data_IF_709807233866
#
_entry.id   IF_709807233866
#
_cell.length_a   1.000
_cell.length_b   1.000
_cell.length_c   1.000
_cell.angle_alpha   90.00
_cell.angle_beta   90.00
_cell.angle_gamma   90.00
#
_symmetry.space_group_name_H-M   'P 1'
#
loop_
_entity.id
_entity.type
_entity.pdbx_description
1 polymer ?
#
# COMPACT_ATOMS: atom_id res chain seq x y z
N UNK A 1 -25.95 -39.07 66.85
CA UNK A 1 -25.59 -40.18 66.01
C UNK A 1 -24.68 -39.49 64.98
N UNK A 2 -23.15 -40.21 65.15
CA UNK A 2 -22.41 -40.20 64.01
C UNK A 2 -21.29 -38.99 63.45
N UNK A 3 -20.00 -38.46 64.02
CA UNK A 3 -19.42 -39.78 63.07
C UNK A 3 -18.96 -39.63 61.79
N UNK A 4 -17.98 -39.23 61.25
CA UNK A 4 -16.36 -38.86 61.12
C UNK A 4 -16.35 -38.43 60.14
N UNK A 5 -15.15 -36.89 59.81
CA UNK A 5 -13.50 -37.19 59.92
C UNK A 5 -13.08 -36.09 59.66
N UNK A 6 -12.38 -36.04 60.50
CA UNK A 6 -11.10 -35.14 60.43
C UNK A 6 -9.63 -35.74 59.58
N UNK A 7 -9.20 -35.52 59.20
CA UNK A 7 -7.34 -35.32 58.90
C UNK A 7 -7.00 -34.23 58.08
N UNK A 8 -6.64 -33.14 59.13
CA UNK A 8 -5.30 -33.08 59.29
C UNK A 8 -4.18 -33.22 58.51
N UNK A 9 -3.12 -32.40 58.23
CA UNK A 9 -2.42 -30.92 58.59
C UNK A 9 -1.92 -30.38 57.49
N UNK A 10 -1.06 -28.97 57.90
CA UNK A 10 -0.54 -28.10 57.07
C UNK A 10 1.00 -28.74 57.01
N UNK A 11 1.47 -28.54 56.46
CA UNK A 11 2.86 -27.95 57.01
C UNK A 11 3.72 -26.97 55.73
N UNK A 12 4.04 -25.47 55.98
CA UNK A 12 5.06 -25.18 55.56
C UNK A 12 6.41 -25.09 55.80
N UNK A 13 7.10 -25.01 53.96
CA UNK A 13 8.31 -24.40 54.01
C UNK A 13 9.06 -24.13 52.68
N UNK A 14 9.12 -22.76 52.29
CA UNK A 14 10.68 -22.11 52.37
C UNK A 14 10.80 -22.15 50.65
N UNK A 15 10.91 -21.57 49.86
CA UNK A 15 12.33 -20.93 48.81
C UNK A 15 12.71 -21.90 48.01
N UNK A 16 13.04 -22.03 46.71
CA UNK A 16 14.05 -21.48 45.84
C UNK A 16 13.59 -22.13 44.07
N UNK A 17 13.53 -21.86 43.05
CA UNK A 17 13.90 -21.94 42.10
C UNK A 17 13.30 -22.19 41.09
N UNK A 18 12.45 -21.74 39.90
CA UNK A 18 12.04 -22.50 38.57
C UNK A 18 11.61 -21.02 38.02
N UNK A 19 12.56 -20.46 37.65
CA UNK A 19 11.56 -18.88 36.63
C UNK A 19 11.54 -19.79 35.23
N UNK A 20 10.05 -19.64 35.51
CA UNK A 20 9.44 -20.10 33.94
C UNK A 20 8.81 -18.72 33.81
N UNK A 21 9.10 -18.02 34.08
CA UNK A 21 8.59 -16.49 33.41
C UNK A 21 8.96 -17.04 31.90
N UNK A 22 8.00 -17.35 31.37
CA UNK A 22 7.49 -17.36 29.95
C UNK A 22 7.59 -15.47 29.43
N UNK A 23 8.71 -15.10 29.40
CA UNK A 23 9.27 -14.34 28.45
C UNK A 23 7.84 -13.82 27.30
N UNK A 24 6.24 -13.60 27.53
CA UNK A 24 5.66 -13.57 26.53
C UNK A 24 6.27 -12.08 26.21
N UNK A 25 6.67 -12.22 25.18
CA UNK A 25 7.58 -10.85 24.49
C UNK A 25 6.87 -9.80 24.39
N UNK A 26 7.29 -8.77 25.23
CA UNK A 26 6.44 -7.35 25.61
C UNK A 26 6.44 -6.59 24.56
N UNK A 27 6.53 -6.62 23.55
CA UNK A 27 6.54 -5.70 22.48
C UNK A 27 5.62 -5.50 21.46
N UNK A 28 5.30 -6.34 20.90
CA UNK A 28 4.13 -6.85 19.80
C UNK A 28 2.82 -7.03 19.87
N UNK A 29 1.98 -7.18 21.27
CA UNK A 29 0.71 -7.56 21.17
C UNK A 29 0.11 -5.94 21.42
N UNK A 30 0.58 -4.74 20.94
CA UNK A 30 0.08 -3.93 21.33
C UNK A 30 -0.90 -2.60 20.48
N UNK A 31 -1.65 -3.85 19.82
CA UNK A 31 -2.96 -3.04 18.96
C UNK A 31 -4.00 -2.37 20.01
N UNK A 32 -4.29 -1.23 20.20
CA UNK A 32 -5.45 -0.88 20.93
C UNK A 32 -6.96 -1.35 21.25
N UNK A 33 -7.03 -2.50 20.01
CA UNK A 33 -8.22 -3.54 20.30
C UNK A 33 -8.11 -4.34 19.01
N UNK A 34 -8.70 -5.22 19.13
CA UNK A 34 -8.55 -6.65 18.22
C UNK A 34 -9.52 -7.00 17.20
N UNK A 35 -9.00 -7.79 15.76
CA UNK A 35 -9.76 -7.86 15.13
C UNK A 35 -11.02 -8.25 15.75
N UNK A 36 -11.27 -9.40 16.26
CA UNK A 36 -12.30 -10.15 17.16
C UNK A 36 -13.15 -9.43 17.54
N UNK A 37 -12.84 -8.55 18.32
CA UNK A 37 -13.37 -7.24 19.63
C UNK A 37 -14.78 -6.74 18.65
N UNK A 38 -14.58 -6.55 17.08
CA UNK A 38 -15.22 -5.97 16.27
C UNK A 38 -16.44 -6.37 15.94
N UNK A 39 -17.88 -5.87 16.84
CA UNK A 39 -18.92 -6.55 16.40
C UNK A 39 -19.73 -5.77 15.55
N UNK A 40 -20.33 -6.14 14.01
CA UNK A 40 -21.04 -5.68 13.06
C UNK A 40 -22.15 -6.37 13.24
N UNK A 41 -23.18 -5.78 13.44
CA UNK A 41 -24.71 -6.21 12.97
C UNK A 41 -24.90 -6.05 11.56
N UNK A 42 -25.38 -7.64 10.87
CA UNK A 42 -25.66 -8.27 9.71
C UNK A 42 -26.89 -7.00 8.97
N UNK A 43 -26.39 -6.74 7.79
CA UNK A 43 -27.01 -5.68 7.10
C UNK A 43 -27.30 -6.62 5.48
N UNK A 44 -28.34 -5.77 4.70
CA UNK A 44 -28.74 -6.45 3.99
C UNK A 44 -27.70 -7.04 2.93
N UNK A 45 -26.28 -6.34 2.35
CA UNK A 45 -26.05 -6.87 1.48
C UNK A 45 -24.80 -7.94 2.21
N UNK A 46 -24.76 -8.42 3.10
CA UNK A 46 -24.23 -9.41 3.55
C UNK A 46 -24.65 -11.00 2.76
N UNK A 47 -25.09 -10.95 1.79
CA UNK A 47 -25.59 -11.79 1.30
C UNK A 47 -24.49 -13.17 1.51
N UNK A 48 -23.10 -12.85 1.72
CA UNK A 48 -22.24 -14.05 1.59
C UNK A 48 -21.12 -13.96 2.70
N UNK A 49 -20.78 -15.21 3.94
CA UNK A 49 -19.93 -14.68 4.91
C UNK A 49 -18.53 -14.04 4.27
N UNK A 50 -18.19 -13.73 3.16
CA UNK A 50 -17.07 -13.15 2.96
C UNK A 50 -16.90 -11.20 2.75
N UNK A 51 -18.48 -11.43 2.79
CA UNK A 51 -18.52 -9.85 2.60
C UNK A 51 -18.84 -9.29 4.08
N UNK A 52 -19.19 -9.82 4.96
CA UNK A 52 -19.26 -9.63 6.35
C UNK A 52 -17.56 -9.48 6.88
N UNK A 53 -17.00 -10.63 6.61
CA UNK A 53 -15.60 -10.72 7.10
C UNK A 53 -14.70 -9.50 6.50
N UNK A 54 -15.15 -9.02 5.08
CA UNK A 54 -14.53 -8.11 4.42
C UNK A 54 -14.35 -6.69 4.85
N UNK A 55 -15.99 -6.41 5.75
CA UNK A 55 -16.36 -5.05 6.37
C UNK A 55 -15.97 -5.20 7.58
N UNK A 56 -16.48 -6.48 8.27
CA UNK A 56 -15.15 -6.37 9.74
C UNK A 56 -13.14 -5.98 9.69
N UNK A 57 -12.98 -6.61 8.55
CA UNK A 57 -11.46 -5.59 8.63
C UNK A 57 -11.51 -4.70 7.79
N UNK A 58 -12.09 -4.07 7.31
CA UNK A 58 -12.04 -2.51 6.76
C UNK A 58 -12.70 -1.73 8.12
N UNK A 59 -13.93 -2.47 8.57
CA UNK A 59 -14.20 -0.92 10.13
C UNK A 59 -12.78 -1.50 10.66
N UNK A 60 -12.44 -2.32 11.07
CA UNK A 60 -11.17 -2.76 11.76
C UNK A 60 -10.08 -1.58 11.22
N UNK A 61 -9.76 -1.53 10.06
CA UNK A 61 -8.13 -0.60 9.54
C UNK A 61 -8.79 0.65 9.70
N UNK A 62 -10.11 0.88 9.41
CA UNK A 62 -10.45 2.55 9.79
C UNK A 62 -10.34 2.58 11.46
N UNK A 63 -11.16 2.71 12.41
CA UNK A 63 -10.77 2.75 13.26
C UNK A 63 -9.32 2.92 13.79
N UNK A 64 -8.27 1.98 13.60
CA UNK A 64 -7.31 1.62 13.88
C UNK A 64 -6.60 3.01 13.00
N UNK A 65 -6.36 3.00 11.64
CA UNK A 65 -6.45 4.59 11.05
C UNK A 65 -6.00 5.46 11.37
N UNK A 66 -7.68 6.00 12.35
CA UNK A 66 -7.91 7.28 12.85
C UNK A 66 -7.35 7.36 14.28
N UNK A 67 -6.94 6.06 15.03
CA UNK A 67 -6.28 6.19 16.00
C UNK A 67 -4.69 6.53 15.96
N UNK A 68 -4.43 6.25 14.82
CA UNK A 68 -3.07 6.39 14.28
C UNK A 68 -2.77 7.62 13.70
N UNK A 69 -3.64 8.74 13.47
CA UNK A 69 -3.57 9.53 12.38
C UNK A 69 -2.66 10.85 13.13
N UNK A 70 -1.51 11.22 12.86
CA UNK A 70 -0.71 11.97 13.36
C UNK A 70 -0.69 13.52 11.93
N UNK A 71 -0.28 14.58 12.61
CA UNK A 71 -0.17 15.08 11.91
C UNK A 71 1.15 15.12 10.73
N UNK A 72 1.92 14.20 10.79
CA UNK A 72 3.05 14.21 9.56
C UNK A 72 2.17 13.44 8.46
N UNK A 73 0.88 12.80 8.73
CA UNK A 73 -0.04 12.22 7.82
C UNK A 73 -0.84 13.16 7.21
N UNK A 74 -1.24 14.19 7.80
CA UNK A 74 -1.90 15.52 7.04
C UNK A 74 -0.90 16.54 6.56
N UNK A 75 0.69 16.28 7.06
CA UNK A 75 1.31 17.30 5.68
C UNK A 75 1.65 16.60 4.77
N UNK A 76 1.81 15.42 4.68
CA UNK A 76 1.82 14.35 3.54
C UNK A 76 0.71 14.32 2.88
N UNK A 77 -0.51 14.48 2.66
CA UNK A 77 -2.16 14.23 1.84
C UNK A 77 -1.69 15.89 1.94
N UNK A 78 -1.63 17.03 2.50
CA UNK A 78 -1.67 18.26 1.63
C UNK A 78 -0.69 18.64 1.26
N UNK A 79 0.68 18.06 1.17
CA UNK A 79 1.31 18.24 -0.24
C UNK A 79 1.45 17.55 -1.22
N UNK A 80 0.68 16.39 -1.16
CA UNK A 80 -0.21 15.50 -2.32
C UNK A 80 -1.28 16.45 -2.86
N UNK A 81 -1.98 16.32 -2.31
CA UNK A 81 -3.02 17.74 -2.88
C UNK A 81 -2.78 18.91 -2.90
N UNK A 82 -1.60 20.04 -2.82
CA UNK A 82 -0.71 20.87 -3.79
C UNK A 82 -0.44 20.38 -4.64
N UNK A 83 0.85 18.93 -4.43
CA UNK A 83 1.07 18.87 -5.95
C UNK A 83 0.01 18.67 -7.11
N UNK A 84 -1.42 17.80 -6.87
CA UNK A 84 -1.95 17.75 -7.88
C UNK A 84 -2.88 19.02 -8.48
N UNK A 85 -3.43 20.07 -7.71
CA UNK A 85 -3.84 21.19 -7.61
C UNK A 85 -2.70 22.37 -8.54
N UNK A 86 -2.06 21.75 -8.17
CA UNK A 86 -0.50 22.82 -8.85
C UNK A 86 -0.21 22.77 -10.33
N UNK A 87 -0.14 21.07 -10.66
CA UNK A 87 0.17 20.62 -11.59
C UNK A 87 -1.35 20.18 -12.84
N UNK A 88 -2.47 20.15 -12.13
CA UNK A 88 -4.03 20.24 -12.78
C UNK A 88 -4.31 21.85 -12.94
N UNK A 89 -4.22 22.27 -12.52
CA UNK A 89 -4.77 23.72 -12.38
C UNK A 89 -3.94 24.86 -13.03
N UNK A 90 -3.45 24.52 -14.43
CA UNK A 90 -2.29 25.36 -14.87
C UNK A 90 -2.70 25.98 -16.20
N UNK A 91 -2.49 27.38 -16.48
CA UNK A 91 -2.91 28.11 -17.52
C UNK A 91 -2.58 27.53 -19.04
N UNK A 92 -1.63 27.23 -18.62
CA UNK A 92 -1.28 26.37 -20.28
C UNK A 92 -1.96 24.71 -20.63
N UNK A 93 -2.17 24.30 -19.39
CA UNK A 93 -3.37 23.12 -19.22
C UNK A 93 -4.25 24.00 -20.12
N UNK A 94 -4.91 25.00 -19.51
CA UNK A 94 -6.46 25.30 -19.98
C UNK A 94 -6.70 25.82 -20.92
N UNK A 95 -5.66 26.88 -22.10
CA UNK A 95 -5.67 27.15 -23.16
C UNK A 95 -4.76 25.85 -24.50
N UNK A 96 -4.67 24.88 -23.57
CA UNK A 96 -4.30 23.85 -24.69
C UNK A 96 -2.89 23.68 -25.23
N UNK A 97 -2.64 25.12 -25.39
CA UNK A 97 -0.93 25.29 -26.14
C UNK A 97 -0.54 25.34 -27.47
N UNK A 98 0.41 25.04 -27.17
CA UNK A 98 0.56 24.92 -29.10
C UNK A 98 1.27 23.57 -29.22
N UNK A 99 0.32 22.81 -29.70
CA UNK A 99 0.55 21.01 -30.40
C UNK A 99 1.65 20.79 -30.58
N UNK A 100 2.54 21.82 -31.12
CA UNK A 100 3.82 21.91 -32.55
C UNK A 100 4.88 21.71 -31.74
N UNK A 101 5.12 22.29 -30.44
CA UNK A 101 6.13 22.20 -29.94
C UNK A 101 6.12 21.08 -28.36
N UNK A 102 7.01 20.82 -28.77
CA UNK A 102 7.15 19.50 -27.79
C UNK A 102 8.19 19.67 -26.73
N UNK A 103 8.40 18.56 -25.79
CA UNK A 103 9.91 18.25 -24.89
C UNK A 103 10.46 19.69 -24.62
N UNK A 104 11.69 19.77 -24.54
CA UNK A 104 13.02 20.71 -23.74
C UNK A 104 12.11 21.95 -24.14
N UNK A 105 11.96 22.23 -25.56
CA UNK A 105 11.08 23.51 -26.58
C UNK A 105 9.97 24.19 -26.04
N UNK A 106 9.17 23.44 -25.88
CA UNK A 106 7.92 23.46 -25.11
C UNK A 106 7.77 23.72 -24.09
N UNK A 107 8.54 23.75 -23.03
CA UNK A 107 9.20 24.00 -21.49
C UNK A 107 9.86 25.35 -21.71
N UNK A 108 10.55 25.40 -22.74
CA UNK A 108 10.79 27.17 -22.97
C UNK A 108 9.64 27.85 -23.21
N UNK A 109 8.61 27.65 -24.09
CA UNK A 109 8.06 28.06 -24.38
C UNK A 109 6.90 28.60 -23.32
N UNK A 110 6.63 27.89 -22.64
CA UNK A 110 5.47 27.67 -21.39
C UNK A 110 6.11 29.36 -20.52
N UNK A 111 4.85 29.05 -20.49
CA UNK A 111 4.68 30.75 -19.91
C UNK A 111 5.19 30.58 -18.49
N UNK A 112 5.70 31.61 -17.82
CA UNK A 112 6.68 31.90 -16.89
C UNK A 112 5.70 31.50 -15.36
N UNK A 113 4.40 31.91 -15.55
CA UNK A 113 3.50 31.47 -13.73
C UNK A 113 3.19 29.61 -14.14
N UNK A 114 2.94 29.24 -15.40
CA UNK A 114 2.78 27.61 -15.73
C UNK A 114 4.05 27.40 -15.63
N UNK A 115 5.14 27.86 -15.89
CA UNK A 115 6.66 27.39 -15.74
C UNK A 115 6.83 26.86 -14.31
N UNK A 116 6.83 27.82 -13.31
CA UNK A 116 6.92 28.02 -11.98
C UNK A 116 5.96 26.96 -11.17
N UNK A 117 4.81 27.01 -11.54
CA UNK A 117 3.71 25.95 -10.97
C UNK A 117 3.89 24.52 -11.58
N UNK A 118 4.28 24.12 -12.41
CA UNK A 118 5.19 23.00 -12.97
C UNK A 118 5.66 22.58 -11.72
N UNK A 119 6.93 23.16 -11.69
CA UNK A 119 8.25 22.74 -10.86
C UNK A 119 7.98 22.65 -9.69
N UNK A 120 7.14 24.04 -8.77
CA UNK A 120 6.16 23.51 -7.69
C UNK A 120 6.14 22.33 -7.24
N UNK A 121 5.05 22.11 -8.03
CA UNK A 121 4.22 21.16 -8.21
C UNK A 121 4.68 19.57 -8.37
N UNK A 122 6.03 19.34 -8.85
CA UNK A 122 7.15 18.41 -8.86
C UNK A 122 7.83 18.78 -7.33
N UNK A 123 7.95 19.18 -7.04
CA UNK A 123 8.86 19.85 -5.78
C UNK A 123 8.20 19.11 -4.42
N UNK A 124 6.32 19.36 -4.49
CA UNK A 124 5.66 19.29 -3.53
C UNK A 124 5.18 17.68 -3.61
N UNK A 125 5.24 16.73 -5.20
CA UNK A 125 5.44 15.32 -5.54
C UNK A 125 6.38 14.74 -4.57
N UNK A 126 8.01 15.46 -4.93
CA UNK A 126 9.27 14.74 -4.41
C UNK A 126 8.63 14.66 -2.90
N UNK A 127 8.61 15.67 -2.31
CA UNK A 127 8.15 16.23 -0.80
C UNK A 127 6.98 14.52 -0.39
N UNK A 128 6.14 14.73 -0.95
CA UNK A 128 5.32 13.66 -0.59
C UNK A 128 5.55 12.54 -0.81
N UNK A 129 6.67 12.16 -1.55
CA UNK A 129 7.04 11.19 -1.95
C UNK A 129 8.33 10.48 -0.45
N UNK A 130 9.15 11.39 -0.50
CA UNK A 130 9.71 11.72 0.87
C UNK A 130 9.27 11.86 1.97
N UNK A 131 8.69 12.08 2.38
CA UNK A 131 7.80 11.68 3.72
C UNK A 131 7.17 10.74 4.14
N UNK A 132 6.54 9.86 2.42
CA UNK A 132 5.90 8.48 2.74
C UNK A 132 7.36 7.39 3.01
N UNK A 133 8.20 7.66 2.43
CA UNK A 133 9.64 6.63 2.35
C UNK A 133 10.05 7.05 4.03
N UNK A 134 9.98 8.22 4.72
CA UNK A 134 10.64 8.31 6.24
C UNK A 134 9.15 8.02 7.21
N UNK A 135 7.66 8.13 6.87
CA UNK A 135 6.85 7.67 7.97
C UNK A 135 6.78 5.99 7.52
N UNK A 136 7.43 5.19 6.39
CA UNK A 136 7.14 4.60 5.97
C UNK A 136 8.28 3.29 5.85
N UNK A 137 9.32 3.21 6.85
CA UNK A 137 10.37 2.60 6.42
C UNK A 137 10.38 1.33 6.07
N UNK A 138 9.12 0.22 7.02
CA UNK A 138 9.38 -1.11 6.25
C UNK A 138 8.70 -1.25 4.75
N UNK A 139 8.13 -0.19 4.35
CA UNK A 139 7.28 -0.28 2.68
C UNK A 139 8.35 0.62 2.07
N UNK A 140 9.76 1.28 2.45
CA UNK A 140 9.96 2.20 1.35
C UNK A 140 9.85 2.13 0.07
N UNK A 141 10.62 0.51 -0.32
CA UNK A 141 10.55 0.29 -2.18
C UNK A 141 8.93 0.30 -2.40
N UNK A 142 8.38 -0.63 -1.79
CA UNK A 142 7.13 -1.08 -1.92
C UNK A 142 6.06 0.37 -2.19
N UNK A 143 6.72 1.95 -1.50
CA UNK A 143 6.04 2.79 -1.86
C UNK A 143 6.51 3.49 -3.04
N UNK A 144 8.01 3.48 -3.34
CA UNK A 144 8.28 4.08 -4.87
C UNK A 144 7.59 3.40 -6.08
N UNK A 145 7.60 1.98 -6.06
CA UNK A 145 7.04 1.03 -6.50
C UNK A 145 5.29 1.05 -6.90
N UNK A 146 4.41 1.66 -6.05
CA UNK A 146 3.48 2.28 -5.90
C UNK A 146 3.02 4.15 -6.95
N UNK A 147 4.24 4.84 -6.51
CA UNK A 147 4.11 5.88 -7.34
C UNK A 147 4.54 5.60 -8.76
N UNK A 148 5.48 4.64 -9.38
CA UNK A 148 5.79 4.60 -10.23
C UNK A 148 4.28 3.61 -10.84
N UNK A 149 3.58 2.51 -10.02
CA UNK A 149 2.21 2.57 -11.11
C UNK A 149 1.56 3.98 -11.32
N UNK A 150 1.41 4.44 -10.06
CA UNK A 150 0.37 5.76 -10.35
C UNK A 150 0.83 6.63 -11.59
N UNK A 151 2.10 6.98 -11.64
CA UNK A 151 2.93 7.73 -12.84
C UNK A 151 2.46 6.72 -14.00
N UNK A 152 2.99 5.61 -14.47
CA UNK A 152 2.69 4.21 -15.32
C UNK A 152 1.20 4.40 -15.69
N UNK A 153 0.26 4.54 -14.92
CA UNK A 153 -1.50 4.75 -15.29
C UNK A 153 -1.41 5.67 -16.05
N UNK A 154 -0.63 6.91 -15.77
CA UNK A 154 -1.06 8.80 -16.29
C UNK A 154 -0.25 8.32 -17.80
N UNK A 155 1.21 7.69 -17.55
CA UNK A 155 1.49 7.70 -19.45
C UNK A 155 0.52 6.57 -20.35
N UNK A 156 0.53 5.59 -19.76
CA UNK A 156 -0.38 4.69 -20.16
C UNK A 156 -1.62 5.30 -21.01
N UNK A 157 -2.28 6.05 -20.04
CA UNK A 157 -3.41 7.22 -20.62
C UNK A 157 -3.06 7.99 -21.66
N UNK A 158 -2.16 8.21 -21.03
CA UNK A 158 -1.37 9.45 -22.57
C UNK A 158 -1.63 8.59 -24.48
N UNK A 159 -0.56 7.94 -23.60
CA UNK A 159 -0.76 6.87 -24.92
C UNK A 159 -1.97 6.35 -25.65
N UNK A 160 -3.12 6.01 -24.70
CA UNK A 160 -4.13 5.45 -25.01
C UNK A 160 -4.98 6.94 -25.49
N UNK A 161 -4.91 8.08 -25.36
CA UNK A 161 -5.59 9.26 -26.07
C UNK A 161 -4.84 10.19 -27.20
N UNK A 162 -3.25 9.58 -27.45
CA UNK A 162 -2.49 10.33 -28.61
C UNK A 162 -3.25 10.13 -29.85
N UNK A 163 -3.76 8.92 -29.90
CA UNK A 163 -4.47 8.43 -31.79
C UNK A 163 -5.85 9.00 -30.94
N UNK A 164 -6.56 8.74 -30.41
CA UNK A 164 -8.25 8.80 -29.70
C UNK A 164 -8.86 9.47 -28.55
N UNK A 165 -8.86 10.98 -29.12
CA UNK A 165 -9.49 11.55 -27.61
C UNK A 165 -10.46 10.85 -27.20
N UNK A 166 -11.13 10.09 -27.44
CA UNK A 166 -12.68 9.65 -26.96
C UNK A 166 -12.47 8.31 -26.37
N UNK A 167 -11.34 7.71 -26.23
CA UNK A 167 -11.03 6.46 -25.68
C UNK A 167 -11.31 6.24 -24.68
N UNK A 168 -12.22 4.77 -24.56
CA UNK A 168 -12.43 3.62 -25.39
C UNK A 168 -13.32 4.06 -26.17
N UNK A 169 -13.64 4.66 -26.78
CA UNK A 169 -14.44 4.85 -27.96
C UNK A 169 -13.72 4.89 -29.62
N UNK A 170 -14.15 3.92 -30.39
CA UNK A 170 -13.76 3.85 -31.23
C UNK A 170 -12.30 3.84 -31.44
N UNK A 171 -11.69 3.01 -31.18
CA UNK A 171 -10.43 2.93 -31.33
C UNK A 171 -9.43 1.57 -31.78
N UNK A 172 -8.48 1.79 -32.47
CA UNK A 172 -7.81 0.67 -33.11
C UNK A 172 -7.14 0.30 -32.38
N UNK A 173 -6.59 -1.55 -32.17
CA UNK A 173 -5.48 -2.22 -31.52
C UNK A 173 -4.68 -1.39 -32.09
N UNK A 174 -3.51 -1.11 -32.91
CA UNK A 174 -2.60 -0.80 -33.25
C UNK A 174 -2.31 0.14 -32.69
N UNK A 175 -2.73 1.56 -32.71
CA UNK A 175 -2.34 2.44 -32.01
C UNK A 175 -2.79 2.66 -30.31
N UNK A 176 -3.11 1.51 -29.53
CA UNK A 176 -2.91 1.16 -28.03
C UNK A 176 -1.73 0.11 -27.45
N UNK A 177 -1.24 -0.08 -28.62
CA UNK A 177 0.12 -1.16 -27.94
C UNK A 177 0.69 -0.74 -27.22
N UNK A 178 1.40 0.38 -27.21
CA UNK A 178 2.12 1.31 -25.61
C UNK A 178 1.35 1.22 -24.60
N UNK A 179 -0.03 1.67 -24.56
CA UNK A 179 -0.71 1.62 -23.21
C UNK A 179 -1.13 0.97 -22.76
N UNK A 180 -1.54 -0.80 -23.66
CA UNK A 180 -1.72 -1.61 -23.31
C UNK A 180 -0.79 -2.29 -22.50
N UNK A 181 0.49 -2.44 -23.16
CA UNK A 181 1.79 -3.14 -22.53
C UNK A 181 2.04 -2.50 -20.90
N UNK A 182 2.17 -0.59 -20.91
CA UNK A 182 2.74 -0.23 -19.66
C UNK A 182 1.76 -0.23 -18.90
N UNK A 183 0.08 -0.50 -19.28
CA UNK A 183 -0.65 -1.40 -18.25
C UNK A 183 -0.42 -2.48 -17.47
N UNK A 184 -0.69 -3.66 -18.09
CA UNK A 184 0.10 -4.82 -17.85
C UNK A 184 1.27 -4.35 -17.17
N UNK A 185 2.65 -3.90 -18.07
CA UNK A 185 3.78 -4.17 -16.77
C UNK A 185 3.30 -3.85 -15.07
N UNK A 186 2.23 -2.21 -14.96
CA UNK A 186 1.66 -1.54 -13.70
C UNK A 186 0.57 -3.05 -13.15
N UNK A 187 -0.12 -3.73 -13.72
CA UNK A 187 -1.02 -4.29 -13.26
C UNK A 187 0.52 -5.79 -12.80
N UNK A 188 1.26 -6.37 -13.36
CA UNK A 188 1.91 -6.73 -13.15
C UNK A 188 2.64 -7.03 -11.33
N UNK A 189 3.22 -5.47 -11.81
CA UNK A 189 4.08 -5.24 -10.26
C UNK A 189 3.01 -4.93 -9.23
N UNK A 190 1.66 -4.33 -9.79
CA UNK A 190 1.05 -4.03 -8.88
C UNK A 190 0.39 -5.79 -7.70
N UNK A 191 0.55 -6.36 -8.77
CA UNK A 191 0.13 -8.45 -8.35
C UNK A 191 1.33 -8.62 -7.61
N UNK A 192 2.65 -8.29 -7.57
CA UNK A 192 3.73 -8.91 -7.35
C UNK A 192 3.50 -7.89 -5.78
N UNK A 193 3.54 -6.76 -5.68
CA UNK A 193 3.43 -6.31 -4.59
C UNK A 193 2.49 -6.75 -3.54
N UNK A 194 1.05 -6.83 -3.87
CA UNK A 194 -0.06 -7.47 -3.03
C UNK A 194 0.34 -8.72 -3.07
N UNK A 195 1.26 -9.30 -3.86
CA UNK A 195 1.86 -11.34 -3.27
C UNK A 195 2.96 -11.25 -2.15
N UNK A 196 3.71 -10.22 -1.77
CA UNK A 196 4.97 -9.71 -1.49
C UNK A 196 4.36 -9.40 0.20
N UNK A 197 3.81 -8.79 0.19
CA UNK A 197 2.54 -8.32 1.38
C UNK A 197 2.11 -9.28 2.35
N UNK A 198 1.13 -10.09 1.21
CA UNK A 198 0.78 -11.35 1.97
C UNK A 198 1.38 -12.59 2.54
N UNK A 199 2.64 -12.61 1.31
CA UNK A 199 4.01 -13.78 2.13
C UNK A 199 4.58 -13.16 2.88
N UNK A 200 5.08 -11.96 3.50
CA UNK A 200 5.82 -11.63 4.47
C UNK A 200 4.66 -11.68 5.78
N UNK A 201 3.56 -11.03 5.64
CA UNK A 201 2.59 -11.41 7.06
C UNK A 201 2.30 -13.07 7.25
N UNK A 202 2.04 -13.85 6.36
CA UNK A 202 2.10 -15.24 6.55
C UNK A 202 3.48 -15.43 7.12
N UNK A 203 4.60 -15.37 6.60
CA UNK A 203 5.97 -15.75 7.44
C UNK A 203 6.12 -14.79 8.76
N UNK A 204 5.66 -14.01 9.10
CA UNK A 204 5.55 -13.15 10.53
C UNK A 204 4.69 -13.61 11.22
N UNK A 205 3.70 -14.40 10.86
CA UNK A 205 2.98 -15.00 11.54
C UNK A 205 3.21 -16.33 12.08
N UNK A 206 4.02 -17.01 11.29
CA UNK A 206 4.32 -18.34 11.48
C UNK A 206 5.81 -18.03 12.32
N UNK A 207 6.54 -17.13 12.01
CA UNK A 207 7.83 -16.47 13.00
C UNK A 207 7.29 -16.59 14.50
N UNK A 208 6.12 -15.38 15.04
CA UNK A 208 6.03 -14.68 16.17
C UNK A 208 5.12 -15.21 16.71
N UNK A 209 4.18 -16.00 15.98
CA UNK A 209 3.23 -16.60 16.63
C UNK A 209 2.95 -17.63 16.45
N UNK A 210 4.10 -18.92 16.72
CA UNK A 210 4.29 -19.91 16.34
C UNK A 210 3.69 -20.76 17.36
N UNK A 211 2.34 -21.96 17.39
CA UNK A 211 2.16 -22.59 18.54
C UNK A 211 1.66 -23.59 18.05
N UNK A 212 1.62 -24.76 18.99
CA UNK A 212 1.81 -26.28 18.26
C UNK A 212 0.29 -26.37 18.37
N UNK A 213 -0.50 -25.58 18.96
CA UNK A 213 -1.91 -25.87 18.76
C UNK A 213 -2.26 -25.13 17.16
N UNK A 214 -2.96 -25.70 16.46
CA UNK A 214 -3.26 -25.21 15.18
C UNK A 214 -4.20 -23.93 15.13
N UNK A 215 -5.38 -24.28 15.99
CA UNK A 215 -6.15 -23.38 16.58
C UNK A 215 -5.91 -22.40 16.91
N UNK A 216 -4.98 -22.08 17.68
CA UNK A 216 -4.05 -20.45 18.27
C UNK A 216 -3.80 -20.09 16.85
N UNK A 217 -2.79 -21.11 15.84
CA UNK A 217 -2.60 -20.58 14.83
C UNK A 217 -3.28 -19.76 13.81
N UNK A 218 -4.67 -20.30 13.68
CA UNK A 218 -5.70 -20.03 12.86
C UNK A 218 -6.21 -19.01 13.58
N UNK A 219 -6.25 -18.47 14.81
CA UNK A 219 -6.81 -17.55 15.26
C UNK A 219 -5.83 -16.05 15.04
N UNK A 220 -4.33 -16.35 15.40
CA UNK A 220 -3.53 -15.39 14.72
C UNK A 220 -3.47 -15.40 13.51
N UNK A 221 -3.57 -15.83 12.46
CA UNK A 221 -3.69 -16.02 10.81
C UNK A 221 -5.09 -15.06 10.81
N UNK A 222 -6.14 -15.05 11.57
CA UNK A 222 -7.35 -14.19 11.38
C UNK A 222 -7.21 -13.01 11.74
N UNK A 223 -6.60 -12.86 13.20
CA UNK A 223 -6.44 -11.24 13.68
C UNK A 223 -5.13 -10.85 12.30
N UNK A 224 -4.63 -11.05 11.81
CA UNK A 224 -3.29 -10.38 10.95
C UNK A 224 -4.22 -10.45 9.48
N UNK A 225 -5.64 -10.94 9.21
CA UNK A 225 -6.03 -10.99 7.39
C UNK A 225 -6.09 -9.61 7.10
N UNK A 226 -5.61 -10.00 5.63
CA UNK A 226 -5.62 -8.80 4.61
C UNK A 226 -6.30 -9.24 3.74
N UNK A 227 -7.67 -9.67 4.06
CA UNK A 227 -8.83 -9.71 2.53
C UNK A 227 -8.93 -8.05 2.91
N UNK A 228 -9.89 -7.29 3.71
CA UNK A 228 -10.11 -6.05 3.39
C UNK A 228 -8.88 -5.03 2.83
N UNK A 229 -7.93 -5.23 2.91
CA UNK A 229 -6.82 -4.50 2.62
C UNK A 229 -6.26 -4.83 1.34
N UNK A 230 -6.70 -5.74 0.80
CA UNK A 230 -6.52 -6.27 -0.66
C UNK A 230 -7.85 -5.41 -1.66
N UNK A 231 -8.65 -5.15 -0.76
CA UNK A 231 -9.82 -4.46 -1.29
C UNK A 231 -9.67 -3.12 -1.74
N UNK A 232 -8.97 -2.02 -0.49
CA UNK A 232 -8.23 -0.87 0.04
C UNK A 232 -7.35 -1.17 -1.64
N UNK A 233 -6.27 -1.92 -1.84
CA UNK A 233 -5.16 -1.71 -3.11
C UNK A 233 -5.64 -1.56 -4.32
N UNK A 234 -7.07 -2.90 -4.48
CA UNK A 234 -7.57 -2.62 -5.76
C UNK A 234 -8.32 -1.47 -6.09
N UNK A 235 -8.97 -0.90 -4.82
CA UNK A 235 -10.34 0.61 -5.03
C UNK A 235 -8.89 1.51 -5.67
N UNK A 236 -7.74 1.70 -4.36
CA UNK A 236 -6.50 2.70 -4.94
C UNK A 236 -6.32 2.54 -6.30
N UNK A 237 -6.25 1.19 -6.91
CA UNK A 237 -5.37 1.35 -8.02
C UNK A 237 -6.56 1.60 -9.21
N UNK A 238 -7.80 1.28 -8.91
CA UNK A 238 -9.04 1.59 -9.90
C UNK A 238 -8.89 2.99 -10.06
N UNK A 239 -9.35 3.94 -8.54
CA UNK A 239 -9.20 5.24 -8.57
C UNK A 239 -7.75 6.26 -9.06
N UNK A 240 -6.40 5.28 -9.42
CA UNK A 240 -5.28 6.04 -9.64
C UNK A 240 -5.35 5.91 -11.09
N UNK A 241 -6.21 4.77 -12.12
CA UNK A 241 -6.22 4.57 -13.13
C UNK A 241 -7.26 5.66 -13.82
N UNK A 242 -8.85 5.58 -12.95
CA UNK A 242 -9.64 6.63 -13.29
C UNK A 242 -9.35 8.27 -13.14
N UNK A 243 -8.10 8.72 -12.34
CA UNK A 243 -7.67 9.91 -12.54
C UNK A 243 -7.00 9.71 -13.31
N UNK A 244 -6.19 9.08 -13.78
CA UNK A 244 -5.08 9.20 -14.88
C UNK A 244 -6.12 9.45 -16.27
N UNK A 245 -7.17 8.58 -16.29
CA UNK A 245 -8.05 8.31 -17.75
C UNK A 245 -8.21 9.59 -17.65
N UNK A 246 -9.06 10.46 -16.51
CA UNK A 246 -10.18 11.46 -16.95
C UNK A 246 -9.46 12.57 -17.08
N UNK A 247 -8.02 12.42 -16.17
CA UNK A 247 -6.90 13.52 -16.66
C UNK A 247 -6.59 13.88 -17.91
N UNK A 248 -6.33 12.61 -18.87
CA UNK A 248 -6.09 12.66 -20.37
C UNK A 248 -7.11 12.73 -21.11
N UNK A 249 -8.73 12.58 -20.43
CA UNK A 249 -9.61 13.47 -21.75
C UNK A 249 -9.96 14.53 -21.51
N UNK A 250 -8.83 15.21 -20.29
CA UNK A 250 -9.69 16.64 -20.46
C UNK A 250 -7.99 17.59 -21.57
N UNK A 251 -6.81 16.48 -21.24
CA UNK A 251 -5.66 17.17 -21.96
C UNK A 251 -5.52 16.87 -23.74
N UNK A 252 -6.52 15.71 -23.64
CA UNK A 252 -6.93 15.38 -25.56
C UNK A 252 -7.52 16.41 -25.93
N UNK A 253 -8.58 16.76 -25.04
CA UNK A 253 -9.08 17.61 -25.55
C UNK A 253 -8.99 19.42 -26.06
N UNK A 254 -7.85 19.89 -25.52
CA UNK A 254 -6.91 21.21 -25.39
C UNK A 254 -8.14 22.11 -25.73
N UNK A 255 -9.44 22.47 -26.24
CA UNK A 255 -10.30 23.70 -25.52
C UNK A 255 -10.91 23.90 -24.88
N UNK A 256 -10.40 23.22 -23.61
CA UNK A 256 -11.07 23.25 -22.21
C UNK A 256 -12.41 23.00 -22.14
N UNK A 257 -13.34 22.19 -23.15
CA UNK A 257 -14.80 22.19 -23.26
C UNK A 257 -15.57 20.81 -22.29
N UNK A 258 -14.53 20.01 -22.07
CA UNK A 258 -14.68 18.86 -20.73
C UNK A 258 -14.20 19.38 -19.41
N UNK A 259 -14.63 20.44 -18.69
CA UNK A 259 -15.11 20.90 -17.64
C UNK A 259 -15.13 19.45 -17.06
N UNK A 260 -15.95 18.47 -16.77
CA UNK A 260 -16.58 17.47 -16.33
C UNK A 260 -15.11 16.49 -16.00
N UNK A 261 -14.22 16.16 -16.70
CA UNK A 261 -12.94 15.30 -17.02
C UNK A 261 -11.93 16.00 -16.31
N UNK A 262 -11.89 17.28 -15.74
CA UNK A 262 -10.76 18.17 -14.71
C UNK A 262 -11.49 17.92 -13.28
N UNK A 263 -12.87 17.77 -13.28
CA UNK A 263 -13.33 17.50 -12.13
C UNK A 263 -13.09 16.39 -11.49
N UNK A 264 -13.39 15.81 -12.30
CA UNK A 264 -13.76 13.85 -11.64
C UNK A 264 -11.83 13.47 -11.79
N UNK A 265 -11.08 14.30 -12.38
CA UNK A 265 -9.25 13.94 -12.66
C UNK A 265 -8.94 14.55 -11.09
N UNK A 266 -9.39 15.53 -10.25
CA UNK A 266 -8.84 16.26 -9.41
C UNK A 266 -10.10 15.17 -8.57
N UNK A 267 -11.27 15.05 -8.36
CA UNK A 267 -12.02 14.32 -7.44
C UNK A 267 -11.28 12.91 -7.57
N UNK A 268 -11.11 12.13 -7.90
CA UNK A 268 -10.45 10.66 -8.20
C UNK A 268 -8.61 11.01 -7.63
N UNK A 269 -8.65 11.85 -7.85
CA UNK A 269 -6.79 12.56 -7.15
C UNK A 269 -7.26 12.52 -6.18
N UNK A 270 -7.86 12.94 -5.30
CA UNK A 270 -7.91 13.53 -4.07
C UNK A 270 -8.33 12.82 -3.17
N UNK A 271 -9.16 11.34 -4.15
CA UNK A 271 -9.46 9.97 -3.07
C UNK A 271 -8.39 9.09 -3.22
N UNK A 272 -7.36 9.10 -3.91
CA UNK A 272 -6.47 8.42 -4.49
C UNK A 272 -5.17 8.46 -3.05
N UNK A 273 -5.07 9.48 -2.83
CA UNK A 273 -3.92 9.84 -1.98
C UNK A 273 -4.49 9.04 -0.49
N UNK A 274 -5.29 9.81 -0.18
CA UNK A 274 -5.56 8.65 1.33
C UNK A 274 -5.84 7.27 0.98
N UNK A 275 -6.07 6.52 -0.03
CA UNK A 275 -6.14 5.07 0.13
C UNK A 275 -4.73 5.45 -0.44
N UNK A 276 -3.75 5.30 -1.25
CA UNK A 276 -2.22 5.18 -1.45
C UNK A 276 -1.30 4.96 0.18
N UNK A 277 -1.97 6.01 1.21
CA UNK A 277 -1.53 6.17 2.62
C UNK A 277 -1.76 5.13 3.34
N UNK A 278 -3.30 4.64 3.21
CA UNK A 278 -3.80 3.36 3.46
C UNK A 278 -3.10 2.33 3.19
N UNK A 279 -3.00 1.93 2.33
CA UNK A 279 -2.02 1.11 1.11
C UNK A 279 -0.66 0.60 1.90
N UNK A 280 -0.05 1.53 2.05
CA UNK A 280 1.06 1.69 2.76
C UNK A 280 1.35 1.55 4.05
N UNK A 281 0.12 2.00 4.77
CA UNK A 281 0.42 2.21 6.49
C UNK A 281 -0.18 1.27 7.03
N UNK A 282 -1.28 0.29 6.41
CA UNK A 282 -2.02 -1.35 7.09
C UNK A 282 -0.43 -2.03 7.32
N UNK A 283 0.36 -2.02 6.47
CA UNK A 283 1.35 -3.75 6.05
C UNK A 283 2.08 -3.23 7.25
N UNK A 284 2.29 -1.87 7.21
CA UNK A 284 3.38 -2.06 8.31
C UNK A 284 3.38 -1.47 9.36
N UNK A 285 1.86 -1.34 10.14
CA UNK A 285 1.56 -1.60 11.08
C UNK A 285 1.23 -3.07 11.57
N UNK A 286 0.65 -4.02 11.01
CA UNK A 286 0.75 -5.08 11.19
C UNK A 286 2.61 -5.81 11.61
N UNK A 287 2.74 -4.80 10.43
CA UNK A 287 4.71 -5.98 10.53
C UNK A 287 5.60 -5.42 11.52
N UNK A 288 5.65 -4.36 12.18
CA UNK A 288 6.52 -4.09 12.88
C UNK A 288 7.25 -2.81 12.65
N UNK A 289 8.25 -2.81 13.29
CA UNK A 289 9.53 -1.94 12.80
C UNK A 289 10.49 -3.04 12.14
N UNK A 290 10.46 -4.25 12.87
CA UNK A 290 11.63 -5.19 11.93
C UNK A 290 11.77 -5.98 10.55
N UNK A 291 10.27 -6.38 10.35
CA UNK A 291 10.19 -6.58 8.93
C UNK A 291 10.43 -6.22 7.84
N UNK A 292 11.33 -7.02 6.79
CA UNK A 292 11.49 -6.70 5.59
C UNK A 292 10.18 -7.61 4.77
N UNK A 293 9.39 -6.21 3.72
CA UNK A 293 8.17 -6.75 2.92
C UNK A 293 9.22 -7.72 1.60
N UNK A 294 8.99 -9.04 1.42
CA UNK A 294 9.68 -9.95 0.61
C UNK A 294 8.90 -10.92 -0.16
N UNK A 295 8.97 -11.14 -0.93
CA UNK A 295 8.45 -12.68 -1.46
C UNK A 295 8.96 -13.88 -0.88
N UNK A 296 8.59 -15.04 -0.25
CA UNK A 296 8.86 -16.13 -0.12
C UNK A 296 9.74 -17.36 -1.26
N UNK A 297 10.02 -16.50 -2.42
CA UNK A 297 10.89 -17.22 -3.07
C UNK A 297 12.10 -15.75 -3.19
N UNK A 298 12.11 -14.62 -3.38
CA UNK A 298 13.16 -13.75 -2.74
C UNK A 298 13.86 -13.91 -1.61
N UNK A 299 13.36 -14.73 -0.35
CA UNK A 299 13.94 -14.97 0.44
C UNK A 299 14.69 -16.15 0.17
N UNK A 300 14.32 -17.26 -0.32
CA UNK A 300 15.08 -18.50 -0.81
C UNK A 300 16.54 -18.11 -1.59
N UNK A 301 15.84 -17.19 -2.25
CA UNK A 301 16.92 -16.85 -3.43
C UNK A 301 17.85 -16.37 -2.68
N UNK A 302 18.09 -15.46 -2.04
CA UNK A 302 18.80 -14.94 -1.18
C UNK A 302 19.73 -15.74 -0.34
N UNK A 303 18.83 -16.70 0.45
CA UNK A 303 19.77 -17.54 1.18
C UNK A 303 20.47 -18.72 0.52
N UNK A 304 19.48 -18.96 -0.75
CA UNK A 304 20.91 -19.90 -1.74
C UNK A 304 22.27 -19.06 -2.08
N UNK A 305 21.90 -17.85 -2.65
CA UNK A 305 23.05 -16.83 -2.96
C UNK A 305 24.23 -16.81 -1.87
N UNK A 306 23.71 -16.68 -0.25
CA UNK A 306 24.46 -17.07 0.40
C UNK A 306 25.25 -17.98 0.99
N UNK A 307 24.67 -19.04 0.63
CA UNK A 307 25.35 -20.08 0.92
C UNK A 307 25.80 -20.60 -0.42
N UNK A 308 26.24 -20.43 -1.69
CA UNK A 308 26.47 -20.25 -2.80
C UNK A 308 28.40 -19.14 -2.42
N UNK A 309 27.84 -17.87 -1.83
CA UNK A 309 29.05 -17.07 -1.39
C UNK A 309 30.09 -17.87 -0.78
N UNK A 310 29.07 -18.51 0.56
CA UNK A 310 30.17 -19.11 1.34
C UNK A 310 30.72 -20.10 1.43
N UNK A 311 30.37 -20.96 0.22
CA UNK A 311 30.99 -22.30 -0.47
C UNK A 311 32.03 -21.60 -1.37
N UNK A 312 31.99 -20.67 -2.19
CA UNK A 312 32.57 -20.19 -3.42
C UNK A 312 34.08 -19.08 -2.00
N UNK A 313 33.63 -18.71 -1.04
CA UNK A 313 35.21 -18.51 -0.14
C UNK A 313 35.45 -19.63 0.65
N UNK A 314 34.67 -20.72 0.57
CA UNK A 314 35.69 -21.83 1.11
C UNK A 314 36.23 -22.93 0.26
N UNK A 315 37.03 -22.23 -0.65
CA UNK A 315 37.99 -23.00 -1.38
C UNK A 315 39.68 -22.92 -0.42
N UNK A 316 39.99 -24.12 0.17
CA UNK A 316 41.46 -23.81 0.49
C UNK A 316 41.58 -23.61 2.27
N UNK A 317 40.51 -24.79 3.08
CA UNK A 317 41.32 -25.25 4.25
C UNK A 317 41.58 -26.14 4.35
N UNK A 318 41.64 -27.28 3.71
CA UNK A 318 42.63 -28.88 3.26
C UNK A 318 43.92 -28.39 2.68
N UNK A 319 44.47 -28.13 2.79
CA UNK A 319 45.97 -27.99 2.09
C UNK A 319 47.01 -27.61 3.29
N UNK A 320 47.13 -28.19 4.41
CA UNK A 320 47.80 -28.46 5.22
C UNK A 320 48.04 -29.96 5.68
#
# INVERSE_FOLDING_TARGET
MLQRNKLKGEQSRTDMDGEETTTHDTSHDTLPFRLGDIEIKPRFVDFHPSVTKIRTELLFQWKLIRTDWNQQFTIAVISAVLAVLLGALNADIFDGGNAKIAGLEGLQVAGSTAYFQMVLSIACWAWFLFSLVQLFPIMRTHTITLLLIWGGFGVAQIYFHSYNRNFPISFSLSDMMGGFLITLVCIFFLYFFIKAVRETRDLHVETHHLHEDVRVMEAAMREHSLAGWTIICVTWSISAMMSAWTGAHYIAERTGSRTWALILHLFFSAVTIPLMIWTIWFPQKMLGNEARVRTKAAVIAEEDLMSKAILEVSPDEEAW
#
